data_IF_273342946653
#
_entry.id   IF_273342946653
#
_cell.length_a   1.000
_cell.length_b   1.000
_cell.length_c   1.000
_cell.angle_alpha   90.00
_cell.angle_beta   90.00
_cell.angle_gamma   90.00
#
_symmetry.space_group_name_H-M   'P 1'
#
loop_
_entity.id
_entity.type
_entity.pdbx_description
1 polymer ?
#
# COMPACT_ATOMS: atom_id res chain seq x y z
N UNK A 1 30.05 -18.31 6.99
CA UNK A 1 30.31 -17.05 7.05
C UNK A 1 29.04 -15.97 7.77
N UNK A 2 28.91 -15.50 8.68
CA UNK A 2 27.49 -14.96 9.61
C UNK A 2 27.84 -13.14 8.81
N UNK A 3 26.44 -12.86 7.87
CA UNK A 3 26.44 -12.12 6.95
C UNK A 3 25.97 -10.73 7.74
N UNK A 4 26.98 -9.77 8.10
CA UNK A 4 26.51 -8.55 9.68
C UNK A 4 25.24 -7.72 8.62
N UNK A 5 24.68 -7.19 9.51
CA UNK A 5 23.56 -6.19 9.08
C UNK A 5 24.39 -5.31 8.30
N UNK A 6 24.11 -4.80 7.17
CA UNK A 6 24.83 -3.85 6.46
C UNK A 6 24.35 -2.58 6.51
N UNK A 7 23.02 -2.37 7.25
CA UNK A 7 22.41 -1.03 7.43
C UNK A 7 21.44 -1.39 8.97
N UNK A 8 21.62 -0.16 9.85
CA UNK A 8 20.53 0.17 10.71
C UNK A 8 19.58 -0.05 10.85
N UNK A 9 18.61 -1.34 11.68
CA UNK A 9 17.66 -1.51 11.49
C UNK A 9 16.95 -1.41 13.08
N UNK A 10 15.29 -0.73 13.22
CA UNK A 10 14.61 -0.57 14.38
C UNK A 10 13.89 -0.52 14.13
N UNK A 11 12.55 -1.18 15.08
CA UNK A 11 10.90 -1.14 14.96
C UNK A 11 10.50 0.07 14.65
N UNK A 12 11.10 1.45 14.74
CA UNK A 12 10.45 2.98 14.67
C UNK A 12 10.89 3.69 13.58
N UNK A 13 9.73 4.30 12.74
CA UNK A 13 10.44 4.70 12.03
C UNK A 13 11.59 5.48 12.08
N UNK A 14 12.46 6.22 10.95
CA UNK A 14 13.48 7.46 11.44
C UNK A 14 14.41 7.01 12.45
N UNK A 15 14.59 5.30 11.96
CA UNK A 15 16.26 4.80 12.57
C UNK A 15 17.39 5.40 11.63
N UNK A 16 17.37 5.58 10.52
CA UNK A 16 18.45 6.55 9.50
C UNK A 16 17.98 7.88 9.66
N UNK A 17 18.53 8.40 10.41
CA UNK A 17 18.71 10.25 10.76
C UNK A 17 19.44 11.41 9.92
N UNK A 18 20.58 10.20 8.77
CA UNK A 18 21.14 10.71 8.30
C UNK A 18 21.50 9.73 6.84
N UNK A 19 22.12 10.38 5.70
CA UNK A 19 22.24 9.83 4.83
C UNK A 19 24.00 8.93 5.11
N UNK A 20 23.72 7.75 5.66
CA UNK A 20 24.30 7.25 6.33
C UNK A 20 25.50 5.92 5.45
N UNK A 21 24.99 5.37 4.28
CA UNK A 21 25.62 4.62 3.87
C UNK A 21 25.26 4.17 2.24
N UNK A 22 26.68 3.76 1.39
CA UNK A 22 26.63 3.62 0.23
C UNK A 22 26.61 2.26 0.18
N UNK A 23 25.74 1.26 -0.07
CA UNK A 23 26.42 0.10 -0.25
C UNK A 23 26.17 -0.67 -1.41
N UNK A 24 27.27 -1.16 -1.62
CA UNK A 24 27.30 -1.83 -3.40
C UNK A 24 27.25 -3.06 -3.53
N UNK A 25 26.18 -3.36 -4.66
CA UNK A 25 25.07 -4.66 -4.82
C UNK A 25 26.04 -5.13 -5.52
N UNK A 26 26.44 -4.67 -6.49
CA UNK A 26 27.07 -5.80 -7.64
C UNK A 26 28.48 -4.84 -8.42
N UNK A 27 29.53 -5.70 -8.39
CA UNK A 27 30.90 -5.93 -8.95
C UNK A 27 30.74 -5.36 -10.66
N UNK A 28 29.94 -6.01 -11.10
CA UNK A 28 29.89 -6.10 -12.63
C UNK A 28 28.62 -6.31 -13.37
N UNK A 29 27.72 -5.34 -13.54
CA UNK A 29 27.94 -4.02 -13.88
C UNK A 29 28.13 -2.97 -12.24
N UNK A 30 28.73 -1.99 -12.06
CA UNK A 30 28.93 -1.55 -10.61
C UNK A 30 26.78 -1.31 -10.18
N UNK A 31 26.92 -1.79 -9.39
CA UNK A 31 25.28 -1.07 -8.72
C UNK A 31 25.64 -1.20 -7.06
N UNK A 32 25.35 0.71 -6.98
CA UNK A 32 25.13 0.91 -5.78
C UNK A 32 23.68 0.90 -5.32
N UNK A 33 23.23 1.07 -4.14
CA UNK A 33 22.57 1.83 -3.11
C UNK A 33 22.69 2.91 -2.18
N UNK A 34 21.54 4.12 -2.47
CA UNK A 34 21.56 5.00 -1.50
C UNK A 34 20.34 4.59 0.18
N UNK A 35 21.22 4.19 1.25
CA UNK A 35 20.28 4.54 2.16
C UNK A 35 20.07 5.33 2.53
N UNK A 36 18.94 6.23 2.08
CA UNK A 36 18.65 7.37 2.47
C UNK A 36 17.47 7.40 3.82
N UNK A 37 17.57 8.70 4.68
CA UNK A 37 16.49 8.39 5.95
C UNK A 37 14.92 8.75 5.57
N UNK A 38 14.46 7.51 5.24
CA UNK A 38 13.01 7.42 4.38
C UNK A 38 11.93 7.68 6.01
N UNK A 39 11.30 9.04 6.14
CA UNK A 39 9.97 8.91 6.90
C UNK A 39 9.53 10.28 6.73
N UNK A 40 8.23 10.19 6.35
CA UNK A 40 7.14 11.56 6.91
C UNK A 40 7.55 11.65 8.26
N UNK A 41 7.50 12.61 8.82
CA UNK A 41 7.59 12.64 10.40
C UNK A 41 6.02 11.82 10.72
N UNK A 42 6.11 10.90 11.36
CA UNK A 42 5.16 10.78 12.61
C UNK A 42 3.95 12.06 12.97
N UNK A 43 4.86 12.94 13.21
CA UNK A 43 3.51 14.39 13.44
C UNK A 43 2.82 14.81 12.23
N UNK A 44 3.21 14.19 11.30
CA UNK A 44 2.15 15.12 10.50
C UNK A 44 0.60 14.91 10.75
N UNK A 45 -0.04 13.69 11.57
CA UNK A 45 -1.15 13.70 11.72
C UNK A 45 -1.19 13.52 13.72
N UNK A 46 -2.30 14.11 13.71
CA UNK A 46 -2.29 13.73 15.11
C UNK A 46 -2.93 12.32 15.84
N UNK A 47 -2.21 12.01 16.26
CA UNK A 47 -2.71 10.42 16.59
C UNK A 47 -4.33 9.73 17.10
N UNK A 48 -5.15 10.68 17.66
CA UNK A 48 -6.55 10.48 17.74
C UNK A 48 -7.54 10.80 16.16
N UNK A 49 -7.07 11.58 15.56
CA UNK A 49 -7.20 11.29 13.78
C UNK A 49 -6.90 10.49 13.22
N UNK A 50 -5.38 10.20 12.93
CA UNK A 50 -4.85 8.51 12.39
C UNK A 50 -5.87 7.50 12.84
N UNK A 51 -5.90 7.46 14.88
CA UNK A 51 -6.81 6.38 14.99
C UNK A 51 -8.39 6.12 14.61
N UNK A 52 -9.10 7.35 14.14
CA UNK A 52 -10.54 7.77 13.96
C UNK A 52 -10.28 7.19 12.63
N UNK A 53 -9.53 7.75 11.67
CA UNK A 53 -9.80 7.37 10.12
C UNK A 53 -9.63 5.66 9.93
N UNK A 54 -8.62 5.35 11.17
CA UNK A 54 -7.95 3.20 10.99
C UNK A 54 -9.35 2.85 11.52
N UNK A 55 -10.60 3.03 12.46
CA UNK A 55 -11.27 2.50 13.49
C UNK A 55 -12.36 3.00 12.16
N UNK A 56 -12.86 3.99 11.43
CA UNK A 56 -13.50 3.59 10.33
C UNK A 56 -13.07 2.68 9.04
N UNK A 57 -11.87 2.66 8.64
CA UNK A 57 -11.32 1.97 7.27
C UNK A 57 -12.04 0.79 8.33
N UNK A 58 -11.63 0.07 8.91
CA UNK A 58 -11.64 -1.16 9.80
C UNK A 58 -13.14 -1.66 9.85
N UNK A 59 -13.84 -0.86 10.31
CA UNK A 59 -15.38 -0.54 9.62
C UNK A 59 -15.71 -1.26 8.68
N UNK A 60 -15.21 -0.42 7.39
CA UNK A 60 -15.60 -0.39 6.19
C UNK A 60 -14.93 -2.11 5.46
N UNK A 61 -13.72 -2.34 6.42
CA UNK A 61 -13.68 -3.57 5.79
C UNK A 61 -14.06 -5.31 6.08
N UNK A 62 -15.61 -4.73 6.63
CA UNK A 62 -16.32 -5.90 7.50
C UNK A 62 -15.58 -6.72 8.71
N UNK A 63 -14.44 -6.42 9.01
CA UNK A 63 -14.20 -6.87 9.91
C UNK A 63 -14.31 -6.40 11.17
N UNK A 64 -14.89 -6.94 11.54
CA UNK A 64 -15.64 -6.45 13.26
C UNK A 64 -14.21 -7.27 14.08
N UNK A 65 -13.51 -8.35 13.53
CA UNK A 65 -12.75 -8.73 14.61
C UNK A 65 -11.57 -8.00 14.97
N UNK A 66 -11.49 -7.24 14.25
CA UNK A 66 -10.59 -5.80 14.39
C UNK A 66 -11.01 -5.12 15.70
N UNK A 67 -11.93 -5.08 16.14
CA UNK A 67 -12.50 -4.89 16.87
C UNK A 67 -12.79 -5.60 18.70
N UNK A 68 -12.57 -6.64 18.17
CA UNK A 68 -12.80 -7.87 19.25
C UNK A 68 -11.82 -9.20 19.10
N UNK A 69 -10.46 -9.09 18.76
CA UNK A 69 -9.94 -10.42 18.92
C UNK A 69 -10.63 -11.31 19.73
N UNK A 70 -11.00 -12.72 19.13
CA UNK A 70 -11.58 -13.61 20.06
C UNK A 70 -10.60 -13.69 21.52
N UNK A 71 -9.47 -13.36 21.61
CA UNK A 71 -9.03 -13.18 22.88
C UNK A 71 -9.25 -12.20 23.89
N UNK A 72 -10.17 -11.17 23.27
CA UNK A 72 -10.34 -9.76 24.30
C UNK A 72 -12.01 -9.88 24.96
N UNK A 73 -13.01 -10.89 24.18
CA UNK A 73 -13.95 -11.19 24.79
C UNK A 73 -13.81 -12.73 25.26
N UNK A 74 -13.02 -13.12 26.61
CA UNK A 74 -13.41 -14.68 26.73
C UNK A 74 -14.42 -14.09 27.64
N UNK A 75 -15.23 -14.21 27.57
CA UNK A 75 -16.36 -14.30 29.02
C UNK A 75 -15.80 -15.12 29.42
N UNK A 76 -15.43 -15.13 31.32
CA UNK A 76 -15.02 -15.69 31.74
C UNK A 76 -16.77 -16.32 32.65
N UNK A 77 -17.53 -17.16 31.67
CA UNK A 77 -19.46 -17.10 32.37
C UNK A 77 -19.95 -18.31 31.24
N UNK A 78 -20.02 -17.33 29.97
CA UNK A 78 -21.54 -17.85 29.43
C UNK A 78 -21.04 -18.63 28.04
N UNK A 79 -21.53 -19.63 28.00
CA UNK A 79 -21.30 -20.29 26.08
C UNK A 79 -22.59 -20.09 25.87
N UNK A 80 -22.83 -18.65 25.39
CA UNK A 80 -23.48 -18.03 24.42
C UNK A 80 -23.01 -17.26 23.62
N UNK A 81 -23.17 -17.66 22.24
CA UNK A 81 -22.87 -16.86 21.33
C UNK A 81 -23.32 -15.94 20.42
N UNK A 82 -23.41 -15.25 21.44
CA UNK A 82 -24.58 -13.76 21.48
C UNK A 82 -24.19 -12.53 21.84
N UNK A 83 -23.96 -11.61 21.41
CA UNK A 83 -24.45 -10.61 20.42
C UNK A 83 -23.80 -9.92 19.45
N UNK A 84 -23.94 -9.74 18.37
CA UNK A 84 -23.14 -8.92 17.24
C UNK A 84 -23.81 -7.44 17.98
N UNK A 85 -22.98 -6.47 18.61
CA UNK A 85 -23.45 -5.01 18.05
C UNK A 85 -22.81 -4.94 17.62
N UNK A 86 -23.58 -3.81 16.66
CA UNK A 86 -22.68 -3.05 15.66
C UNK A 86 -21.35 -2.71 16.01
N UNK A 87 -20.48 -2.45 14.82
CA UNK A 87 -19.15 -1.97 15.38
C UNK A 87 -19.35 -0.69 15.62
N UNK A 88 -18.63 0.03 17.06
CA UNK A 88 -18.64 1.29 17.56
C UNK A 88 -17.92 2.07 16.13
N UNK A 89 -18.46 3.43 15.77
CA UNK A 89 -17.66 4.30 15.40
C UNK A 89 -17.69 5.91 16.17
N UNK A 90 -17.63 5.43 17.69
CA UNK A 90 -17.69 6.41 18.69
C UNK A 90 -15.85 6.26 19.09
N UNK A 91 -14.78 7.07 18.97
CA UNK A 91 -13.37 7.15 18.89
C UNK A 91 -13.18 7.31 20.67
N UNK A 92 -13.75 7.57 21.09
CA UNK A 92 -13.93 8.46 22.00
C UNK A 92 -13.91 7.17 23.10
N UNK A 93 -15.19 6.77 23.08
CA UNK A 93 -16.04 5.17 23.80
C UNK A 93 -14.66 3.99 23.67
N UNK A 94 -14.12 4.26 22.03
CA UNK A 94 -13.38 2.57 21.69
C UNK A 94 -11.97 3.17 22.31
N UNK A 95 -11.79 4.38 22.61
CA UNK A 95 -10.42 4.48 23.01
C UNK A 95 -10.33 4.33 24.75
N UNK A 96 -11.25 4.52 25.08
CA UNK A 96 -11.21 4.22 27.22
C UNK A 96 -11.16 2.77 26.96
N UNK A 97 -11.95 2.06 26.28
CA UNK A 97 -11.96 0.26 26.68
C UNK A 97 -10.62 -0.56 26.19
N UNK A 98 -9.79 0.48 25.12
CA UNK A 98 -8.50 0.22 24.81
C UNK A 98 -7.89 -0.15 26.24
N UNK A 99 -7.90 1.74 26.71
CA UNK A 99 -6.95 2.25 27.44
C UNK A 99 -7.04 1.20 28.99
N UNK A 100 -8.53 0.84 29.62
CA UNK A 100 -8.81 0.65 30.19
C UNK A 100 -7.98 -1.08 30.25
N UNK A 101 -8.28 -1.27 29.21
CA UNK A 101 -8.03 -3.10 28.84
C UNK A 101 -6.18 -3.53 29.20
N UNK A 102 -5.72 -2.52 28.32
CA UNK A 102 -4.18 -2.61 28.33
C UNK A 102 -3.51 -2.06 29.28
N UNK A 103 -4.06 -1.37 30.14
CA UNK A 103 -3.59 -0.45 32.05
C UNK A 103 -3.14 0.61 30.95
N UNK A 104 -3.32 1.50 30.26
CA UNK A 104 -2.74 2.55 30.21
C UNK A 104 -4.24 3.60 30.91
N UNK A 105 -3.60 3.80 32.32
CA UNK A 105 -4.70 4.68 33.37
C UNK A 105 -4.03 5.50 33.47
N UNK A 106 -4.12 6.85 33.88
CA UNK A 106 -3.80 7.95 34.25
C UNK A 106 -4.00 7.94 36.52
N UNK A 107 -3.08 8.58 37.10
CA UNK A 107 -3.51 8.97 38.79
C UNK A 107 -4.94 8.85 38.57
N UNK A 108 -5.75 8.01 39.49
CA UNK A 108 -7.55 8.80 39.42
C UNK A 108 -7.96 7.60 38.81
N UNK A 109 -7.23 6.69 37.96
CA UNK A 109 -8.04 5.39 37.21
C UNK A 109 -8.53 5.50 35.66
N UNK A 110 -8.06 7.43 35.56
CA UNK A 110 -8.66 8.30 34.28
C UNK A 110 -7.96 7.02 33.03
N UNK A 111 -8.59 7.07 32.29
CA UNK A 111 -8.42 6.07 30.84
C UNK A 111 -7.21 7.39 30.16
N UNK A 112 -6.22 6.94 29.65
CA UNK A 112 -4.81 7.37 28.81
C UNK A 112 -5.24 7.17 27.43
N UNK A 113 -6.45 8.47 26.70
CA UNK A 113 -6.71 8.26 25.36
C UNK A 113 -5.39 8.00 24.10
N UNK A 114 -5.03 8.88 24.76
CA UNK A 114 -3.48 8.81 24.00
C UNK A 114 -2.55 7.78 23.96
N UNK A 115 -2.36 7.27 24.89
CA UNK A 115 -2.02 5.84 24.74
C UNK A 115 -2.22 4.92 24.25
N UNK A 116 -3.61 4.93 24.63
CA UNK A 116 -4.51 4.11 23.56
C UNK A 116 -4.86 3.96 22.13
N UNK A 117 -4.52 5.08 21.68
CA UNK A 117 -4.22 5.64 20.01
C UNK A 117 -3.23 4.76 19.81
N UNK A 118 -1.91 5.61 20.65
CA UNK A 118 -0.39 4.92 20.09
C UNK A 118 -0.61 3.29 19.73
N UNK A 119 -0.81 2.38 21.09
CA UNK A 119 -1.14 1.48 20.58
C UNK A 119 -1.85 0.55 19.22
N UNK A 120 -3.06 1.12 19.41
CA UNK A 120 -3.89 0.96 18.62
C UNK A 120 -3.15 1.06 17.12
N UNK A 121 -2.30 2.24 16.94
CA UNK A 121 -2.15 2.16 15.94
C UNK A 121 -0.68 1.50 15.52
N UNK A 122 -0.11 1.31 16.67
CA UNK A 122 1.12 0.76 16.29
C UNK A 122 0.75 -1.56 16.28
N UNK A 123 -0.60 -1.76 16.45
CA UNK A 123 -1.24 -3.16 16.51
C UNK A 123 -1.53 -3.35 15.20
N UNK A 124 -2.03 -1.89 14.22
CA UNK A 124 -2.04 -1.97 12.93
C UNK A 124 -0.97 -2.37 12.00
N UNK A 125 0.03 -1.11 12.53
CA UNK A 125 1.60 -1.10 11.87
C UNK A 125 2.18 -2.56 11.88
N UNK A 126 1.92 -3.23 12.98
CA UNK A 126 2.24 -4.66 12.63
C UNK A 126 1.59 -6.08 12.25
N UNK A 127 0.58 -5.34 11.68
CA UNK A 127 -0.29 -6.34 10.77
C UNK A 127 -1.30 -7.14 11.97
N UNK A 128 -1.47 -7.05 13.43
CA UNK A 128 -2.52 -7.84 14.28
C UNK A 128 -3.58 -7.48 13.74
N UNK A 129 -4.60 -6.76 12.86
CA UNK A 129 -5.83 -6.85 12.50
C UNK A 129 -5.80 -7.30 11.22
N UNK A 130 -4.64 -8.08 10.31
CA UNK A 130 -4.77 -8.91 9.13
C UNK A 130 -3.89 -7.90 7.94
N UNK A 131 -4.05 -8.05 6.85
CA UNK A 131 -3.50 -7.74 5.79
C UNK A 131 -4.26 -6.47 5.02
N UNK A 132 -4.40 -5.75 5.70
CA UNK A 132 -5.00 -4.41 5.21
C UNK A 132 -4.26 -3.16 4.49
N UNK A 133 -4.52 -3.25 3.45
CA UNK A 133 -4.25 -1.13 2.81
C UNK A 133 -5.11 -0.96 3.01
N UNK A 134 -4.88 0.28 3.59
CA UNK A 134 -6.02 1.41 3.68
C UNK A 134 -6.08 2.25 2.37
N UNK A 135 -4.87 2.20 1.62
CA UNK A 135 -5.26 2.83 0.34
C UNK A 135 -6.18 2.28 -0.87
N UNK A 136 -6.71 3.48 -1.81
CA UNK A 136 -7.72 2.76 -2.73
C UNK A 136 -7.00 2.14 -3.79
N UNK A 137 -6.78 0.60 -3.45
CA UNK A 137 -6.48 0.02 -4.79
C UNK A 137 -7.53 -0.49 -6.09
N UNK A 138 -7.55 -0.03 -6.95
CA UNK A 138 -8.30 -0.17 -8.19
C UNK A 138 -7.86 -1.31 -9.06
N UNK A 139 -8.42 -2.01 -9.78
CA UNK A 139 -8.09 -3.02 -9.76
C UNK A 139 -7.53 -2.24 -11.49
N UNK A 140 -7.81 -0.94 -12.19
CA UNK A 140 -7.16 -0.60 -13.93
C UNK A 140 -6.18 -0.23 -12.65
N UNK A 141 -5.59 0.79 -11.96
CA UNK A 141 -4.40 1.17 -11.65
C UNK A 141 -2.97 0.09 -11.60
N UNK A 142 -3.81 -1.43 -10.80
CA UNK A 142 -2.98 -2.36 -10.76
C UNK A 142 -2.73 -2.82 -12.10
N UNK A 143 -3.31 -3.19 -12.87
CA UNK A 143 -3.26 -3.62 -14.36
C UNK A 143 -2.44 -2.26 -15.61
N UNK A 144 -2.65 -1.07 -14.45
CA UNK A 144 -2.16 0.42 -15.06
C UNK A 144 -0.20 0.05 -14.90
N UNK A 145 -0.20 -0.20 -13.83
CA UNK A 145 1.08 -0.24 -13.19
C UNK A 145 1.65 -1.37 -13.47
N UNK A 146 1.08 -2.61 -13.73
CA UNK A 146 1.50 -3.83 -14.47
C UNK A 146 1.76 -3.61 -16.46
N UNK A 147 1.39 -2.81 -17.02
CA UNK A 147 1.44 -2.42 -18.09
C UNK A 147 0.53 -3.38 -18.91
N UNK A 148 -0.69 -4.02 -18.73
CA UNK A 148 -1.62 -4.38 -18.96
C UNK A 148 -2.36 -3.87 -19.95
N UNK A 149 -3.13 -2.69 -19.35
CA UNK A 149 -4.01 -1.83 -20.05
C UNK A 149 -3.15 -0.69 -21.07
N UNK A 150 -1.77 -0.61 -20.70
CA UNK A 150 -0.93 0.48 -21.42
C UNK A 150 0.02 -0.21 -22.94
N UNK A 151 -1.06 -1.23 -23.53
CA UNK A 151 -0.24 -1.23 -24.82
C UNK A 151 -1.57 -1.33 -25.91
N UNK A 152 -1.87 0.14 -25.85
CA UNK A 152 -2.66 0.52 -27.08
C UNK A 152 -1.96 0.58 -28.35
N UNK A 153 -1.61 -0.27 -29.30
CA UNK A 153 -1.53 0.06 -31.11
C UNK A 153 -0.57 0.52 -30.86
N UNK A 154 0.42 1.03 -30.05
CA UNK A 154 1.65 2.68 -31.06
C UNK A 154 2.64 0.78 -32.03
N UNK A 155 1.91 0.67 -33.07
CA UNK A 155 2.01 0.16 -34.57
C UNK A 155 3.88 0.83 -34.38
N UNK A 156 4.71 0.10 -34.20
CA UNK A 156 6.22 0.60 -34.19
C UNK A 156 6.69 1.36 -35.38
N UNK A 157 7.32 2.49 -35.38
CA UNK A 157 7.59 3.12 -36.56
C UNK A 157 7.84 2.46 -37.63
N UNK A 158 8.60 1.54 -37.30
CA UNK A 158 9.50 0.61 -38.77
C UNK A 158 7.76 0.22 -39.64
N UNK A 159 6.81 -0.35 -38.81
CA UNK A 159 5.86 -0.84 -39.19
C UNK A 159 4.82 -0.06 -40.06
N UNK A 160 4.88 1.03 -39.72
CA UNK A 160 4.29 2.21 -40.39
C UNK A 160 4.96 2.54 -41.83
N UNK A 161 6.71 2.50 -41.52
CA UNK A 161 7.50 2.90 -42.95
C UNK A 161 7.17 1.53 -43.89
N UNK A 162 7.04 0.48 -43.27
CA UNK A 162 6.88 -0.61 -44.06
C UNK A 162 5.41 -0.85 -45.27
N UNK A 163 4.48 -0.63 -44.47
CA UNK A 163 3.23 -0.15 -44.97
C UNK A 163 3.00 0.96 -45.92
N UNK A 164 3.84 2.37 -45.48
CA UNK A 164 3.94 3.36 -46.71
C UNK A 164 4.77 2.92 -47.87
N UNK A 165 5.84 1.64 -47.53
CA UNK A 165 6.63 1.70 -48.87
C UNK A 165 5.89 0.78 -49.79
N UNK A 166 4.79 -0.17 -49.21
CA UNK A 166 4.32 -1.17 -50.03
C UNK A 166 2.66 -0.62 -50.56
N UNK A 167 2.35 0.49 -49.83
CA UNK A 167 1.19 1.54 -50.59
C UNK A 167 1.87 2.30 -51.61
N UNK A 168 3.11 2.77 -51.58
CA UNK A 168 3.59 3.60 -52.81
C UNK A 168 3.83 2.54 -54.12
N UNK A 169 4.17 1.09 -53.78
CA UNK A 169 4.59 0.44 -54.67
C UNK A 169 3.65 -0.12 -54.98
N UNK A 170 2.43 -0.08 -54.70
CA UNK A 170 1.11 -0.96 -55.55
C UNK A 170 0.66 0.19 -56.25
N UNK A 171 0.42 1.54 -55.48
CA UNK A 171 -0.05 2.89 -56.55
C UNK A 171 1.24 3.12 -57.76
N UNK A 172 2.12 2.47 -57.47
CA UNK A 172 3.42 2.62 -58.54
C UNK A 172 2.44 1.36 -59.81
N UNK A 173 2.78 0.26 -59.30
CA UNK A 173 2.47 -0.84 -60.26
C UNK A 173 1.21 -0.69 -60.98
N UNK A 174 0.23 0.14 -60.38
CA UNK A 174 -1.16 0.21 -60.96
C UNK A 174 -1.29 1.10 -62.33
N UNK A 175 -0.39 2.46 -61.79
CA UNK A 175 -0.14 3.33 -62.87
C UNK A 175 0.86 2.62 -63.99
N UNK A 176 1.72 1.59 -63.30
CA UNK A 176 2.37 0.81 -64.95
C UNK A 176 1.14 0.24 -65.71
N UNK A 177 0.43 -0.73 -64.73
CA UNK A 177 -0.65 -1.21 -65.59
C UNK A 177 -1.54 -0.28 -66.87
N UNK A 178 -2.11 0.69 -66.08
CA UNK A 178 -3.22 1.29 -67.02
C UNK A 178 -2.19 2.30 -67.74
N UNK A 179 -1.23 2.53 -67.48
CA UNK A 179 -0.32 2.61 -68.75
C UNK A 179 -0.18 2.04 -70.04
N UNK A 180 -0.01 0.45 -69.87
CA UNK A 180 0.29 -0.24 -70.63
C UNK A 180 -1.31 -1.12 -71.29
N UNK A 181 -2.18 -0.69 -70.64
CA UNK A 181 -3.57 -1.11 -71.06
C UNK A 181 -3.96 0.68 -71.74
N UNK A 182 -3.53 1.50 -71.62
CA UNK A 182 -3.50 2.63 -73.04
C UNK A 182 -3.14 2.49 -74.19
N UNK A 183 -2.11 1.95 -74.20
CA UNK A 183 -0.99 2.04 -75.36
C UNK A 183 -0.96 0.57 -76.17
N UNK A 184 -2.44 0.21 -76.24
CA UNK A 184 -2.62 -1.58 -76.75
C UNK A 184 -4.05 -1.44 -77.14
#
# INVERSE_FOLDING_TARGET
MDVGKAAKTGSNPGVTKSLSTIIKVLESPEVYIYDTPGGIRDDVAELETMADYLLFRLNNFGNTNCLFPSSLFFDFGTRTRIIRKAPTDDLEYFLEKVAKRIGALQPGGIPNTTLAAQFFIQQYRRGSFGQYCLDDINESSVLEALGLINKSDDISKNQLKKQEKEARKAKSLEKFKRAKEKSS
#
